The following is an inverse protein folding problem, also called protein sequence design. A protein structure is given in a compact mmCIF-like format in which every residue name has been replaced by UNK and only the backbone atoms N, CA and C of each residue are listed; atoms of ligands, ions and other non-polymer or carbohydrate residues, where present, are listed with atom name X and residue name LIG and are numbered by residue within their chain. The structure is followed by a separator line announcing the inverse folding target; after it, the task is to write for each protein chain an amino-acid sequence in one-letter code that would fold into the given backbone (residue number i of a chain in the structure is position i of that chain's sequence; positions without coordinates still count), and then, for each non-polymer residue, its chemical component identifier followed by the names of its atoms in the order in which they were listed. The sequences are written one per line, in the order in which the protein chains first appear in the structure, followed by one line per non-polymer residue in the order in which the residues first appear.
data_IF_636636797320
#
_entry.id   IF_636636797320
#
_cell.length_a   1.000
_cell.length_b   1.000
_cell.length_c   1.000
_cell.angle_alpha   90.00
_cell.angle_beta   90.00
_cell.angle_gamma   90.00
#
_symmetry.space_group_name_H-M   'P 1'
#
loop_
_entity.id
_entity.type
_entity.pdbx_description
1 polymer ?
#
# COMPACT_ATOMS: atom_id res chain seq x y z
N UNK A 1 -0.44 -18.42 -13.84
CA UNK A 1 0.94 -18.04 -13.20
C UNK A 1 0.54 -16.64 -12.56
N UNK A 2 1.09 -15.79 -11.46
CA UNK A 2 0.40 -14.78 -11.07
C UNK A 2 1.35 -13.83 -11.45
N UNK A 3 1.26 -12.59 -12.18
CA UNK A 3 2.23 -12.09 -12.81
C UNK A 3 3.12 -11.49 -12.04
N UNK A 4 2.84 -11.27 -10.43
CA UNK A 4 3.58 -11.20 -9.41
C UNK A 4 5.11 -12.46 -9.24
N UNK A 5 4.74 -13.36 -9.24
CA UNK A 5 6.22 -14.17 -9.32
C UNK A 5 6.92 -14.20 -10.99
N UNK A 6 6.00 -14.17 -11.74
CA UNK A 6 6.78 -13.69 -12.88
C UNK A 6 8.57 -12.39 -12.77
N UNK A 7 7.55 -11.33 -12.18
CA UNK A 7 8.35 -9.98 -11.73
C UNK A 7 9.23 -10.15 -10.98
N UNK A 8 9.16 -10.92 -9.78
CA UNK A 8 10.18 -11.78 -8.70
C UNK A 8 11.39 -12.31 -9.56
N UNK A 9 11.04 -13.22 -10.42
CA UNK A 9 12.03 -14.48 -10.98
C UNK A 9 13.12 -13.37 -12.18
N UNK A 10 12.34 -12.41 -12.88
CA UNK A 10 12.49 -11.55 -13.60
C UNK A 10 13.70 -10.40 -12.87
N UNK A 11 13.12 -9.58 -11.71
CA UNK A 11 14.73 -9.19 -10.91
C UNK A 11 15.86 -10.15 -10.30
N UNK A 12 15.31 -11.19 -9.92
CA UNK A 12 16.42 -12.35 -9.23
C UNK A 12 17.52 -12.39 -11.01
N UNK A 13 17.13 -12.77 -11.76
CA UNK A 13 17.58 -12.66 -13.08
C UNK A 13 18.65 -11.43 -13.50
N UNK A 14 17.60 -10.42 -13.32
CA UNK A 14 18.49 -9.21 -13.67
C UNK A 14 19.69 -8.51 -12.65
N UNK A 15 19.49 -9.21 -11.57
CA UNK A 15 20.62 -9.17 -10.43
C UNK A 15 21.90 -10.01 -11.00
N UNK A 16 21.32 -11.04 -10.95
CA UNK A 16 22.61 -12.31 -11.59
C UNK A 16 23.60 -11.36 -12.64
N UNK A 17 22.56 -10.82 -13.99
CA UNK A 17 23.10 -10.12 -15.03
C UNK A 17 24.34 -9.23 -14.79
N UNK A 18 23.42 -8.09 -13.98
CA UNK A 18 24.22 -7.18 -13.22
C UNK A 18 25.87 -7.21 -12.52
N UNK A 19 25.53 -8.59 -11.99
CA UNK A 19 26.63 -8.95 -10.75
C UNK A 19 28.22 -9.81 -12.20
N UNK A 20 27.76 -10.05 -13.29
CA UNK A 20 28.34 -10.42 -14.31
C UNK A 20 28.88 -9.42 -15.18
N UNK A 21 27.87 -8.47 -15.37
CA UNK A 21 28.20 -7.19 -16.72
C UNK A 21 29.14 -6.50 -15.50
N UNK A 22 29.05 -6.19 -14.50
CA UNK A 22 29.89 -5.70 -13.41
C UNK A 22 31.56 -6.33 -12.81
N UNK A 23 31.43 -7.64 -12.69
CA UNK A 23 32.43 -8.24 -13.16
C UNK A 23 33.61 -8.15 -14.14
N UNK A 24 33.10 -8.03 -14.97
CA UNK A 24 33.51 -7.90 -16.73
C UNK A 24 34.03 -6.02 -16.61
N UNK A 25 32.96 -5.66 -16.15
CA UNK A 25 33.40 -4.30 -16.09
C UNK A 25 34.57 -3.62 -15.34
N UNK A 26 34.70 -4.11 -14.13
CA UNK A 26 36.14 -3.90 -13.10
C UNK A 26 37.19 -4.74 -13.81
N UNK A 27 37.09 -5.62 -15.20
CA UNK A 27 38.83 -5.77 -15.40
C UNK A 27 38.57 -4.48 -16.84
N UNK A 28 37.17 -3.95 -17.08
CA UNK A 28 37.75 -3.09 -18.51
C UNK A 28 38.25 -2.00 -17.45
N UNK A 29 37.88 -1.68 -16.67
CA UNK A 29 37.81 -0.10 -15.93
C UNK A 29 39.24 -0.31 -15.28
N UNK A 30 39.68 -0.85 -14.38
CA UNK A 30 41.25 -1.70 -14.25
C UNK A 30 42.27 -1.33 -15.66
N UNK A 31 42.10 -1.70 -17.18
CA UNK A 31 42.82 -2.19 -17.75
C UNK A 31 42.67 -0.82 -18.58
N UNK A 32 41.45 0.15 -18.32
CA UNK A 32 41.70 1.64 -19.32
C UNK A 32 41.87 2.61 -18.19
N UNK A 33 42.21 3.08 -16.84
CA UNK A 33 42.47 3.36 -16.65
C UNK A 33 43.03 3.13 -14.89
N UNK A 34 43.39 1.90 -15.04
CA UNK A 34 45.05 1.71 -14.16
C UNK A 34 46.68 1.95 -14.47
N UNK A 35 46.86 3.01 -13.83
CA UNK A 35 48.48 3.50 -14.31
C UNK A 35 49.38 1.97 -14.25
N UNK A 36 50.11 1.31 -14.63
CA UNK A 36 50.17 0.15 -14.88
C UNK A 36 51.50 0.08 -13.43
N UNK A 37 51.13 -1.43 -12.91
CA UNK A 37 51.45 -1.47 -11.42
C UNK A 37 49.65 -1.24 -10.07
N UNK A 38 50.56 -0.98 -9.16
CA UNK A 38 49.90 -1.00 -7.96
C UNK A 38 48.55 -0.03 -8.64
N UNK A 39 48.42 0.87 -9.13
CA UNK A 39 47.17 1.59 -9.78
C UNK A 39 46.01 1.01 -10.11
N UNK A 40 46.23 0.13 -11.05
CA UNK A 40 45.08 -0.92 -11.59
C UNK A 40 44.83 -1.30 -11.12
N UNK A 41 46.14 -2.20 -9.93
CA UNK A 41 45.02 -3.24 -8.49
C UNK A 41 44.38 -2.54 -8.18
N UNK A 42 44.29 -1.52 -7.42
CA UNK A 42 43.72 -0.55 -6.74
C UNK A 42 42.33 -0.21 -7.11
N UNK A 43 42.39 -0.35 -8.42
CA UNK A 43 40.82 0.39 -9.14
C UNK A 43 39.68 -0.78 -9.28
N UNK A 44 40.94 -1.94 -9.59
CA UNK A 44 40.32 -3.32 -10.20
C UNK A 44 39.79 -3.56 -8.85
N UNK A 45 40.15 -3.80 -7.41
CA UNK A 45 39.84 -3.95 -6.22
C UNK A 45 38.78 -3.38 -5.86
N UNK A 46 38.71 -1.79 -5.81
CA UNK A 46 37.91 -1.00 -5.62
C UNK A 46 36.58 -1.21 -6.77
N UNK A 47 36.28 -1.62 -7.89
CA UNK A 47 35.10 -1.86 -8.90
C UNK A 47 34.49 -2.99 -8.34
N UNK A 48 35.39 -4.11 -8.19
CA UNK A 48 35.44 -5.14 -7.71
C UNK A 48 34.09 -5.38 -6.40
N UNK A 49 34.30 -4.53 -5.19
CA UNK A 49 34.06 -4.28 -3.54
C UNK A 49 32.44 -3.22 -4.12
N UNK A 50 32.79 -2.40 -5.24
CA UNK A 50 31.23 -1.41 -5.33
C UNK A 50 30.41 -2.51 -6.28
N UNK A 51 30.57 -3.65 -7.06
CA UNK A 51 29.60 -4.00 -7.72
C UNK A 51 29.67 -5.39 -7.02
N UNK A 52 30.14 -5.74 -5.85
CA UNK A 52 30.01 -6.61 -4.60
C UNK A 52 29.04 -6.21 -4.00
N UNK A 53 28.78 -4.65 -3.68
CA UNK A 53 27.81 -4.07 -2.41
C UNK A 53 26.67 -3.64 -3.20
N UNK A 54 26.86 -3.34 -4.81
CA UNK A 54 25.65 -3.24 -5.76
C UNK A 54 24.84 -4.76 -5.83
N UNK A 55 25.12 -5.99 -5.86
CA UNK A 55 24.75 -6.61 -6.21
C UNK A 55 23.98 -7.30 -4.53
N UNK A 56 24.43 -6.82 -3.26
CA UNK A 56 23.77 -6.87 -2.26
C UNK A 56 22.74 -6.42 -2.27
N UNK A 57 22.61 -5.10 -2.59
CA UNK A 57 21.26 -3.75 -2.79
C UNK A 57 20.40 -4.17 -3.38
N UNK A 58 20.50 -4.49 -4.63
CA UNK A 58 19.57 -5.42 -5.40
C UNK A 58 19.31 -7.11 -5.48
N UNK A 59 19.82 -7.45 -4.56
CA UNK A 59 19.62 -8.63 -4.09
C UNK A 59 18.28 -8.53 -2.70
N UNK A 60 18.86 -8.00 -2.07
CA UNK A 60 17.66 -7.24 -0.94
C UNK A 60 16.50 -6.76 -1.30
N UNK A 61 16.58 -5.72 -2.36
CA UNK A 61 15.42 -5.24 -3.28
C UNK A 61 14.72 -6.61 -4.05
N UNK A 62 15.38 -7.62 -4.51
CA UNK A 62 14.39 -8.08 -5.09
C UNK A 62 13.84 -9.03 -3.96
N UNK A 63 14.11 -9.88 -2.82
CA UNK A 63 13.20 -10.15 -1.65
C UNK A 63 12.70 -8.98 -1.23
N UNK A 64 12.52 -7.88 -0.91
CA UNK A 64 11.70 -7.03 -0.86
C UNK A 64 10.53 -6.88 -1.20
N UNK A 65 10.78 -6.83 -2.86
CA UNK A 65 9.73 -6.96 -3.75
C UNK A 65 8.87 -8.60 -3.60
N UNK A 66 9.33 -9.70 -3.57
CA UNK A 66 8.88 -10.73 -3.45
C UNK A 66 7.66 -11.14 -2.25
N UNK A 67 8.38 -10.17 -0.80
CA UNK A 67 7.33 -9.96 0.58
C UNK A 67 6.40 -9.01 -0.10
N UNK A 68 7.04 -8.02 -0.89
CA UNK A 68 5.26 -7.09 -1.11
C UNK A 68 4.44 -7.72 -2.08
N UNK A 69 4.87 -8.66 -3.00
CA UNK A 69 3.95 -9.40 -3.72
C UNK A 69 3.07 -10.41 -2.65
N UNK A 70 3.84 -11.05 -1.83
CA UNK A 70 2.68 -11.85 -1.03
C UNK A 70 2.02 -11.05 0.00
N UNK A 71 2.10 -10.01 0.04
CA UNK A 71 1.16 -8.82 1.28
C UNK A 71 0.02 -8.62 0.29
N UNK A 72 0.50 -8.16 -0.99
CA UNK A 72 -0.49 -8.03 -1.47
C UNK A 72 -1.61 -8.42 -1.68
N UNK A 73 -1.31 -10.43 -2.09
CA UNK A 73 -2.08 -11.44 -2.34
C UNK A 73 -2.83 -11.56 -1.33
N UNK A 74 -2.15 -11.48 0.06
CA UNK A 74 -3.04 -11.86 1.44
C UNK A 74 -3.42 -10.40 1.49
N UNK A 75 -3.70 -8.97 1.31
CA UNK A 75 -4.87 -8.26 1.14
C UNK A 75 -5.81 -8.37 0.49
N UNK A 76 -5.30 -8.58 -0.80
CA UNK A 76 -6.81 -8.95 -1.86
C UNK A 76 -7.28 -10.38 -1.41
N UNK A 77 -7.31 -10.90 -0.55
CA UNK A 77 -7.70 -12.36 -0.26
C UNK A 77 -8.89 -11.69 0.68
N UNK A 78 -8.38 -11.09 1.88
CA UNK A 78 -9.00 -10.61 2.82
C UNK A 78 -10.07 -9.68 2.95
N UNK A 79 -9.44 -8.34 1.56
CA UNK A 79 -10.90 -7.81 0.74
C UNK A 79 -11.92 -8.83 0.36
N UNK A 80 -11.63 -9.71 -0.36
CA UNK A 80 -12.75 -10.45 -1.14
C UNK A 80 -13.39 -11.46 -0.04
N UNK A 81 -12.98 -11.70 0.53
CA UNK A 81 -13.34 -12.46 2.14
C UNK A 81 -14.35 -11.78 2.84
N UNK A 82 -14.05 -10.11 3.12
CA UNK A 82 -14.80 -9.40 4.26
C UNK A 82 -15.77 -9.08 2.84
N UNK A 83 -15.92 -8.85 1.64
CA UNK A 83 -17.16 -8.36 0.61
C UNK A 83 -17.86 -9.81 0.64
N UNK A 84 -17.43 -10.95 0.62
CA UNK A 84 -18.42 -12.41 0.38
C UNK A 84 -18.99 -12.53 2.03
N UNK A 85 -18.21 -11.92 3.51
CA UNK A 85 -18.90 -11.79 4.45
C UNK A 85 -20.32 -10.99 4.64
N UNK A 86 -19.67 -9.65 3.97
CA UNK A 86 -21.05 -8.69 3.79
C UNK A 86 -22.57 -9.50 3.04
N UNK A 87 -21.97 -9.54 2.15
CA UNK A 87 -23.17 -10.24 1.54
C UNK A 87 -24.05 -11.15 1.56
N UNK A 88 -23.22 -12.19 2.66
CA UNK A 88 -23.78 -13.33 3.19
C UNK A 88 -24.87 -12.43 4.63
N UNK A 89 -24.05 -11.63 4.83
CA UNK A 89 -24.89 -11.08 6.37
C UNK A 89 -26.11 -10.41 6.16
N UNK A 90 -25.68 -9.26 5.37
CA UNK A 90 -26.99 -8.54 4.48
C UNK A 90 -27.01 -8.49 3.04
N UNK A 91 -28.77 -9.20 2.33
CA UNK A 91 -28.43 -9.48 1.01
C UNK A 91 -29.16 -7.93 0.33
N UNK A 92 -29.50 -6.94 1.50
CA UNK A 92 -30.29 -5.88 1.06
C UNK A 92 -29.15 -4.34 1.22
N UNK A 93 -28.34 -4.33 1.47
CA UNK A 93 -27.36 -3.02 1.43
C UNK A 93 -26.64 -3.24 0.18
N UNK A 94 -27.15 -4.05 -0.80
CA UNK A 94 -26.77 -3.06 -1.83
C UNK A 94 -27.28 -1.66 -2.64
N UNK A 95 -27.97 -0.76 -2.22
CA UNK A 95 -28.13 0.05 -2.05
C UNK A 95 -27.98 1.77 -1.92
N UNK A 96 -27.31 1.40 -0.56
CA UNK A 96 -26.77 2.17 0.83
C UNK A 96 -25.51 2.73 0.40
N UNK A 97 -24.60 2.34 -0.40
CA UNK A 97 -23.22 3.22 -0.28
C UNK A 97 -23.03 4.18 -1.32
N UNK A 98 -24.00 4.54 -2.19
CA UNK A 98 -23.80 5.26 -3.29
C UNK A 98 -24.53 7.01 -2.71
N UNK A 99 -25.01 6.78 -1.84
CA UNK A 99 -24.94 7.80 -0.75
C UNK A 99 -24.12 8.88 -0.09
N UNK A 100 -23.22 8.08 0.60
CA UNK A 100 -22.07 8.62 1.24
C UNK A 100 -20.84 9.76 0.72
N UNK A 101 -20.92 9.60 -0.92
CA UNK A 101 -19.70 10.20 -1.75
C UNK A 101 -20.82 11.86 -2.27
N UNK A 102 -22.25 11.64 -2.21
CA UNK A 102 -23.02 12.88 -2.24
C UNK A 102 -23.03 14.38 -1.81
N UNK A 103 -22.72 13.97 0.13
CA UNK A 103 -23.05 14.96 0.79
C UNK A 103 -22.20 16.17 0.63
N UNK A 104 -21.17 15.93 0.22
CA UNK A 104 -19.82 17.37 0.35
C UNK A 104 -20.02 18.32 -0.95
N UNK A 105 -21.34 18.40 -1.37
CA UNK A 105 -21.39 19.51 -2.31
C UNK A 105 -22.54 20.19 -2.23
N UNK A 106 -23.04 21.22 -1.07
CA UNK A 106 -24.16 21.98 -1.45
C UNK A 106 -24.37 23.28 -0.02
N UNK A 107 -23.94 24.32 0.02
CA UNK A 107 -24.80 25.32 0.16
C UNK A 107 -24.77 25.37 1.62
N UNK A 108 -23.71 25.99 2.24
CA UNK A 108 -24.21 27.21 3.27
C UNK A 108 -25.10 28.05 3.14
N UNK A 109 -26.29 27.84 3.83
CA UNK A 109 -26.78 29.25 3.43
C UNK A 109 -28.51 28.71 4.53
N UNK A 110 -28.60 29.61 5.56
CA UNK A 110 -30.06 30.72 5.50
C UNK A 110 -31.12 29.22 6.86
N UNK A 111 -31.40 29.69 8.14
CA UNK A 111 -32.45 29.63 8.56
C UNK A 111 -33.31 28.09 8.68
N UNK A 112 -33.04 27.54 9.97
CA UNK A 112 -34.35 28.13 10.97
C UNK A 112 -34.15 26.92 12.25
N UNK A 113 -33.81 27.85 12.81
CA UNK A 113 -34.02 27.18 14.55
C UNK A 113 -34.97 26.58 15.05
N UNK A 114 -34.61 24.48 14.88
CA UNK A 114 -35.39 23.55 15.36
C UNK A 114 -34.95 23.27 16.74
N UNK A 115 -35.15 23.97 17.67
CA UNK A 115 -35.47 23.40 18.92
C UNK A 115 -35.04 21.75 18.95
N UNK A 116 -33.76 21.49 19.41
CA UNK A 116 -33.49 19.69 19.45
C UNK A 116 -33.20 19.61 20.85
N UNK A 117 -33.40 18.36 21.14
CA UNK A 117 -32.71 17.72 22.29
C UNK A 117 -31.92 16.74 22.23
N UNK A 118 -30.85 16.54 22.87
CA UNK A 118 -30.38 15.15 22.82
C UNK A 118 -30.16 14.16 23.96
N UNK A 119 -30.73 13.41 23.74
CA UNK A 119 -31.26 11.61 24.65
C UNK A 119 -30.56 11.59 24.92
N UNK A 120 -30.45 11.46 26.27
CA UNK A 120 -29.55 11.48 27.37
C UNK A 120 -28.83 9.46 27.49
N UNK A 121 -29.97 8.73 26.76
CA UNK A 121 -29.75 7.22 27.14
C UNK A 121 -28.89 6.80 25.85
N UNK A 122 -29.23 7.12 24.85
CA UNK A 122 -29.01 7.18 23.78
C UNK A 122 -27.63 7.80 22.45
N UNK A 123 -27.82 9.13 23.04
CA UNK A 123 -27.48 10.31 22.50
C UNK A 123 -28.14 10.97 21.21
N UNK A 124 -29.22 10.30 20.60
CA UNK A 124 -30.11 10.71 19.60
C UNK A 124 -30.39 12.18 19.91
N UNK A 125 -30.28 12.81 18.70
CA UNK A 125 -31.14 14.08 18.70
C UNK A 125 -32.38 13.90 18.10
N UNK A 126 -33.49 14.53 18.76
CA UNK A 126 -34.69 15.04 18.91
C UNK A 126 -35.33 16.41 18.79
N UNK A 127 -36.46 16.24 17.73
CA UNK A 127 -37.09 17.65 17.73
C UNK A 127 -37.75 17.60 19.13
N UNK A 128 -37.81 19.07 19.58
CA UNK A 128 -38.93 19.57 20.56
C UNK A 128 -39.95 19.21 20.99
N UNK A 129 -40.68 19.18 19.88
CA UNK A 129 -42.34 18.70 19.44
C UNK A 129 -42.11 17.28 20.34
N UNK A 130 -41.37 16.34 20.23
CA UNK A 130 -41.61 15.24 20.45
C UNK A 130 -40.76 15.05 22.13
N UNK A 131 -42.12 14.32 23.21
CA UNK A 131 -41.81 14.09 24.38
C UNK A 131 -40.76 12.43 24.67
N UNK A 132 -40.94 11.91 23.43
CA UNK A 132 -40.16 10.74 23.62
C UNK A 132 -39.21 10.71 22.34
N UNK A 133 -37.86 9.67 22.71
CA UNK A 133 -36.91 9.66 21.85
C UNK A 133 -37.35 9.28 20.62
N UNK A 134 -37.08 9.48 19.31
CA UNK A 134 -37.56 8.04 18.23
C UNK A 134 -36.90 6.56 17.79
N UNK A 135 -35.72 6.83 18.70
CA UNK A 135 -35.06 5.51 18.96
C UNK A 135 -34.98 4.54 19.81
N UNK A 136 -35.30 4.81 21.43
CA UNK A 136 -35.12 4.32 22.26
C UNK A 136 -36.61 4.17 23.42
N UNK A 137 -37.26 5.26 22.80
CA UNK A 137 -38.30 5.34 23.23
C UNK A 137 -38.29 6.17 24.95
N UNK A 138 -37.49 6.47 25.19
CA UNK A 138 -37.15 7.17 26.40
C UNK A 138 -37.85 8.54 26.56
N UNK A 139 -38.07 9.14 27.70
CA UNK A 139 -38.84 10.52 27.80
C UNK A 139 -37.74 11.39 27.92
N UNK A 140 -37.75 12.69 27.63
CA UNK A 140 -37.05 13.94 28.23
C UNK A 140 -36.56 13.86 29.39
#
# INVERSE_FOLDING_TARGET
MKNGVIVSVICKIITIIIGVMGLIGSFVNASTWGTYGTGGVIIFVQSLFLTFLGCIVFYSLSIIIDFLIDLNERAYDIQVNMERNINRSNPNLSNSQLDLLSLNNGDETNMLDVDTWKCKKCGTVNRKANSFCKDCGTYR
#
